data_IF_041464507622
#
_entry.id   IF_041464507622
#
_cell.length_a   1.000
_cell.length_b   1.000
_cell.length_c   1.000
_cell.angle_alpha   90.00
_cell.angle_beta   90.00
_cell.angle_gamma   90.00
#
_symmetry.space_group_name_H-M   'P 1'
#
loop_
_entity.id
_entity.type
_entity.pdbx_description
1 polymer ?
#
# COMPACT_ATOMS: atom_id res chain seq x y z
N UNK A 1 16.21 -25.00 -12.80
CA UNK A 1 17.44 -23.87 -13.08
C UNK A 1 17.85 -23.61 -11.93
N UNK A 2 19.39 -23.61 -11.18
CA UNK A 2 19.37 -22.83 -10.00
C UNK A 2 19.67 -21.75 -9.91
N UNK A 3 18.84 -20.27 -9.96
CA UNK A 3 19.31 -19.08 -9.93
C UNK A 3 19.99 -18.75 -8.77
N UNK A 4 21.50 -18.32 -9.37
CA UNK A 4 22.35 -17.76 -8.43
C UNK A 4 22.13 -16.57 -8.31
N UNK A 5 21.56 -16.09 -7.14
CA UNK A 5 21.23 -14.69 -6.73
C UNK A 5 22.56 -14.25 -6.20
N UNK A 6 23.21 -13.49 -6.58
CA UNK A 6 24.05 -12.73 -6.24
C UNK A 6 22.70 -11.82 -4.51
N UNK A 7 23.62 -12.41 -3.55
CA UNK A 7 22.90 -12.31 -2.15
C UNK A 7 22.97 -10.71 -2.09
N UNK A 8 21.28 -10.49 -2.42
CA UNK A 8 20.87 -8.87 -2.43
C UNK A 8 20.88 -8.11 -1.07
N UNK A 9 20.73 -9.10 -0.11
CA UNK A 9 20.87 -8.44 1.08
C UNK A 9 21.95 -7.40 1.48
N UNK A 10 23.30 -7.72 0.95
CA UNK A 10 24.22 -6.88 1.27
C UNK A 10 25.42 -7.07 0.46
N UNK A 11 25.81 -6.03 -0.43
CA UNK A 11 27.26 -5.74 -1.13
C UNK A 11 28.21 -6.64 -0.43
N UNK A 12 28.98 -7.71 -0.36
CA UNK A 12 30.45 -7.93 0.37
C UNK A 12 31.55 -7.51 -0.75
N UNK A 13 31.99 -6.24 -0.13
CA UNK A 13 33.03 -4.89 -0.87
C UNK A 13 33.93 -5.59 -1.31
N UNK A 14 35.06 -7.05 -1.54
CA UNK A 14 35.92 -7.67 -1.77
C UNK A 14 35.87 -9.21 -2.32
N UNK A 15 34.97 -9.78 -2.35
CA UNK A 15 35.24 -11.47 -3.01
C UNK A 15 34.35 -11.47 -3.56
N UNK A 16 35.03 -12.59 -5.15
CA UNK A 16 33.36 -12.99 -5.97
C UNK A 16 32.96 -14.19 -4.88
N UNK A 17 32.51 -14.05 -3.67
CA UNK A 17 31.49 -15.58 -2.84
C UNK A 17 30.35 -15.58 -3.18
N UNK A 18 29.48 -15.87 -4.34
CA UNK A 18 28.28 -16.11 -4.67
C UNK A 18 28.05 -16.96 -4.04
N UNK A 19 27.01 -16.96 -2.94
CA UNK A 19 26.25 -17.65 -2.37
C UNK A 19 24.76 -18.19 -2.78
N UNK A 20 24.85 -19.13 -2.97
CA UNK A 20 24.00 -19.54 -3.33
C UNK A 20 22.51 -20.32 -2.59
N UNK A 21 21.71 -19.38 -3.06
CA UNK A 21 20.10 -19.58 -2.80
C UNK A 21 19.16 -20.29 -3.29
N UNK A 22 17.62 -20.17 -2.65
CA UNK A 22 16.37 -21.01 -3.83
C UNK A 22 15.99 -20.06 -3.24
N UNK A 23 15.18 -19.28 -4.29
CA UNK A 23 13.94 -18.54 -3.88
C UNK A 23 12.51 -19.39 -4.25
N UNK A 24 12.21 -19.37 -2.98
CA UNK A 24 10.50 -19.95 -2.85
C UNK A 24 10.10 -18.85 -2.34
N UNK A 25 8.40 -19.27 -2.82
CA UNK A 25 7.10 -19.08 -1.43
C UNK A 25 7.51 -17.31 -1.15
N UNK A 26 8.13 -16.37 -1.91
CA UNK A 26 8.63 -15.08 -1.27
C UNK A 26 9.57 -14.88 -0.21
N UNK A 27 10.28 -15.88 -0.24
CA UNK A 27 11.56 -15.97 0.31
C UNK A 27 12.96 -16.39 -0.04
N UNK A 28 13.67 -16.69 0.49
CA UNK A 28 14.74 -17.29 0.46
C UNK A 28 15.16 -18.32 1.42
N UNK A 29 16.11 -19.14 0.38
CA UNK A 29 16.22 -20.35 1.18
C UNK A 29 17.53 -20.90 1.14
N UNK A 30 18.37 -20.88 1.95
CA UNK A 30 20.01 -21.05 2.49
C UNK A 30 20.45 -22.23 2.96
N UNK A 31 21.67 -23.08 2.62
CA UNK A 31 21.75 -24.02 3.66
C UNK A 31 23.24 -23.40 4.44
N UNK A 32 23.14 -24.15 5.54
CA UNK A 32 23.95 -24.24 6.77
C UNK A 32 25.38 -23.40 6.14
N UNK A 33 25.83 -24.28 4.92
CA UNK A 33 27.14 -23.95 4.14
C UNK A 33 26.99 -22.44 3.46
N UNK A 34 26.10 -22.20 3.26
CA UNK A 34 25.81 -21.43 2.38
C UNK A 34 26.20 -19.64 3.76
N UNK A 35 25.11 -20.06 5.13
CA UNK A 35 25.57 -18.73 5.74
C UNK A 35 26.71 -19.15 6.29
N UNK A 36 27.32 -20.03 6.57
CA UNK A 36 29.19 -19.99 6.74
C UNK A 36 29.67 -19.09 6.04
N UNK A 37 29.54 -18.98 4.86
CA UNK A 37 30.34 -18.62 3.77
C UNK A 37 29.51 -17.06 3.92
N UNK A 38 28.78 -16.57 3.85
CA UNK A 38 27.74 -15.04 3.98
C UNK A 38 28.31 -14.65 5.51
N UNK A 39 28.51 -15.54 6.63
CA UNK A 39 28.96 -14.65 7.83
C UNK A 39 30.53 -14.74 8.19
N UNK A 40 31.46 -15.86 7.01
CA UNK A 40 32.82 -15.62 7.32
C UNK A 40 32.96 -17.03 8.46
N UNK A 41 32.40 -17.33 8.66
CA UNK A 41 32.64 -18.77 9.84
C UNK A 41 32.47 -20.17 9.71
N UNK A 42 32.36 -20.93 10.31
CA UNK A 42 32.76 -22.18 10.51
C UNK A 42 30.93 -22.72 10.65
N UNK A 43 30.66 -23.69 9.58
CA UNK A 43 29.71 -24.29 9.74
C UNK A 43 29.25 -24.82 10.91
N UNK A 44 30.16 -25.22 11.50
CA UNK A 44 29.70 -25.63 13.40
C UNK A 44 29.36 -24.44 14.06
N UNK A 45 29.91 -23.19 13.90
CA UNK A 45 29.12 -21.57 14.47
C UNK A 45 27.89 -21.94 14.15
N UNK A 46 27.50 -21.95 12.63
CA UNK A 46 26.12 -21.77 12.45
C UNK A 46 25.13 -22.93 12.81
N UNK A 47 25.61 -24.02 13.05
CA UNK A 47 24.82 -25.07 13.40
C UNK A 47 24.90 -25.03 15.18
N UNK A 48 25.77 -24.55 15.99
CA UNK A 48 25.40 -24.29 17.32
C UNK A 48 24.30 -22.91 17.63
N UNK A 49 24.57 -22.07 17.12
CA UNK A 49 23.22 -20.71 16.51
C UNK A 49 21.67 -21.42 16.74
N UNK A 50 21.56 -22.36 15.29
CA UNK A 50 20.69 -22.62 15.03
C UNK A 50 20.12 -23.15 16.24
N UNK A 51 21.03 -24.72 16.52
CA UNK A 51 20.31 -25.03 17.65
C UNK A 51 20.11 -24.24 18.94
N UNK A 52 20.82 -23.07 19.16
CA UNK A 52 20.04 -22.34 20.69
C UNK A 52 18.74 -21.64 19.71
N UNK A 53 18.67 -20.93 18.90
CA UNK A 53 17.34 -20.72 18.41
C UNK A 53 16.46 -21.19 18.58
N UNK A 54 16.88 -22.08 17.96
CA UNK A 54 15.30 -23.89 18.39
C UNK A 54 14.90 -24.16 19.80
N UNK A 55 16.32 -24.68 20.59
CA UNK A 55 15.91 -24.36 22.23
C UNK A 55 15.36 -23.02 22.52
N UNK A 56 15.92 -22.29 22.33
CA UNK A 56 15.37 -21.01 22.85
C UNK A 56 13.88 -20.79 22.61
N UNK A 57 13.14 -21.16 21.91
CA UNK A 57 11.60 -21.27 21.22
C UNK A 57 11.83 -19.95 20.16
N UNK A 58 12.88 -18.96 19.68
CA UNK A 58 12.70 -17.86 19.28
C UNK A 58 12.44 -18.03 17.53
N UNK A 59 12.65 -19.35 17.03
CA UNK A 59 11.88 -20.06 15.76
C UNK A 59 11.66 -21.50 15.83
N UNK A 60 10.24 -21.25 15.58
CA UNK A 60 9.72 -22.86 15.62
C UNK A 60 10.50 -23.68 13.99
N UNK A 61 11.08 -24.57 14.63
CA UNK A 61 12.40 -25.00 13.61
C UNK A 61 11.30 -25.56 12.32
N UNK A 62 10.03 -26.12 12.20
CA UNK A 62 9.26 -26.43 11.30
C UNK A 62 8.99 -25.19 10.17
N UNK A 63 8.62 -24.17 10.69
CA UNK A 63 8.48 -22.77 9.92
C UNK A 63 9.44 -22.19 9.17
N UNK A 64 10.65 -22.48 9.49
CA UNK A 64 11.82 -22.11 9.04
C UNK A 64 12.84 -22.85 8.25
N UNK A 65 12.42 -24.39 8.96
CA UNK A 65 13.29 -25.31 8.03
C UNK A 65 12.56 -26.08 6.91
N UNK A 66 13.31 -26.18 6.06
CA UNK A 66 12.70 -27.31 4.31
C UNK A 66 13.70 -28.08 3.98
N UNK A 67 13.18 -29.14 3.33
CA UNK A 67 14.15 -30.11 3.09
C UNK A 67 14.15 -29.92 1.31
N UNK A 68 15.12 -29.63 0.37
CA UNK A 68 15.08 -29.68 -0.77
C UNK A 68 15.71 -30.58 -1.90
N UNK A 69 15.82 -31.22 -2.87
CA UNK A 69 16.00 -31.94 -3.44
C UNK A 69 17.16 -31.11 -4.41
N UNK A 70 18.44 -30.85 -4.23
CA UNK A 70 19.40 -30.23 -5.33
C UNK A 70 20.58 -31.13 -6.01
N UNK A 71 20.75 -31.08 -7.20
CA UNK A 71 21.91 -31.28 -7.60
C UNK A 71 23.42 -31.00 -7.68
N UNK A 72 23.83 -31.82 -6.77
CA UNK A 72 25.40 -31.01 -6.58
C UNK A 72 26.10 -31.69 -7.96
N UNK A 73 27.55 -30.49 -7.39
CA UNK A 73 28.84 -30.52 -8.19
C UNK A 73 28.77 -31.97 -9.16
N UNK A 74 28.75 -33.09 -8.14
CA UNK A 74 28.96 -34.34 -8.73
C UNK A 74 28.04 -35.26 -10.06
N UNK A 75 26.80 -34.12 -9.96
CA UNK A 75 25.49 -34.62 -10.66
C UNK A 75 24.56 -35.10 -9.78
N UNK A 76 25.20 -35.50 -8.38
CA UNK A 76 23.63 -36.33 -7.77
C UNK A 76 22.61 -35.76 -6.98
N UNK A 77 21.27 -36.16 -6.74
CA UNK A 77 20.69 -35.84 -6.21
C UNK A 77 20.77 -35.54 -4.73
N UNK A 78 20.68 -34.71 -3.85
CA UNK A 78 20.75 -34.81 -2.54
C UNK A 78 19.55 -34.36 -1.75
N UNK A 79 19.01 -34.34 -0.80
CA UNK A 79 18.08 -34.33 -0.05
C UNK A 79 19.20 -33.43 1.45
N UNK A 80 18.37 -31.78 1.34
CA UNK A 80 19.41 -30.87 1.80
C UNK A 80 18.91 -29.98 2.50
N UNK A 81 18.85 -30.10 3.97
CA UNK A 81 18.17 -28.99 4.64
C UNK A 81 18.74 -27.52 4.27
N UNK A 82 17.71 -26.82 4.35
CA UNK A 82 17.09 -25.37 3.95
C UNK A 82 16.52 -24.80 4.97
N UNK A 83 16.99 -23.37 5.45
CA UNK A 83 16.91 -22.62 6.21
C UNK A 83 16.20 -20.90 5.37
N UNK A 84 15.06 -20.53 5.62
CA UNK A 84 14.32 -19.40 5.47
C UNK A 84 15.20 -17.90 6.06
N UNK A 85 14.80 -17.06 5.32
CA UNK A 85 15.15 -15.67 5.59
C UNK A 85 15.60 -15.34 7.01
N UNK A 86 14.07 -15.38 8.17
CA UNK A 86 14.46 -15.36 9.61
C UNK A 86 15.25 -16.01 10.03
N UNK A 87 15.85 -17.61 9.69
CA UNK A 87 16.64 -18.44 9.91
C UNK A 87 18.53 -17.17 10.26
N UNK A 88 17.96 -16.82 8.58
CA UNK A 88 19.48 -15.69 8.54
C UNK A 88 19.50 -15.25 9.26
N UNK A 89 18.43 -14.16 9.68
CA UNK A 89 18.63 -12.98 10.28
C UNK A 89 19.30 -12.95 11.90
N UNK A 90 18.60 -14.52 12.43
CA UNK A 90 18.29 -14.68 13.67
C UNK A 90 20.00 -14.85 13.75
N UNK A 91 20.49 -15.83 13.10
CA UNK A 91 21.81 -16.60 13.50
C UNK A 91 22.52 -15.00 12.83
N UNK A 92 22.28 -13.98 11.97
CA UNK A 92 23.22 -13.00 11.86
C UNK A 92 23.72 -11.83 12.44
N UNK A 93 22.41 -12.09 13.51
CA UNK A 93 22.36 -11.13 14.67
C UNK A 93 23.47 -12.07 16.23
N UNK A 94 23.14 -13.11 15.84
CA UNK A 94 24.10 -13.88 17.24
C UNK A 94 25.87 -14.66 16.44
N UNK A 95 26.10 -14.48 15.49
CA UNK A 95 27.10 -14.49 15.22
C UNK A 95 28.47 -13.49 15.59
N UNK A 96 29.26 -13.48 15.64
CA UNK A 96 30.79 -12.25 16.03
C UNK A 96 31.72 -12.88 15.07
N UNK A 97 31.51 -12.16 13.75
CA UNK A 97 32.08 -11.75 12.79
C UNK A 97 32.36 -10.31 12.26
N UNK A 98 33.24 -9.98 11.08
CA UNK A 98 33.34 -8.82 10.49
C UNK A 98 32.19 -8.55 9.96
N UNK A 99 31.66 -9.76 8.82
CA UNK A 99 30.47 -10.01 8.22
C UNK A 99 29.51 -9.54 8.89
N UNK A 100 28.92 -10.68 9.71
CA UNK A 100 28.11 -10.36 10.60
C UNK A 100 27.85 -8.74 11.32
N UNK A 101 28.80 -8.06 11.24
CA UNK A 101 28.92 -6.72 12.00
C UNK A 101 28.26 -5.94 11.00
N UNK A 102 29.02 -5.86 9.64
CA UNK A 102 27.93 -5.29 8.52
C UNK A 102 27.18 -5.51 7.95
N UNK A 103 26.14 -6.55 8.05
CA UNK A 103 25.23 -7.23 8.16
C UNK A 103 24.01 -6.49 9.16
N UNK A 104 24.80 -6.73 9.94
CA UNK A 104 23.64 -6.00 11.55
C UNK A 104 23.38 -4.12 11.22
N UNK A 105 25.04 -3.95 10.61
CA UNK A 105 25.04 -2.28 10.06
C UNK A 105 24.01 -1.72 9.11
N UNK A 106 24.00 -2.74 7.96
CA UNK A 106 23.08 -2.60 6.66
C UNK A 106 21.62 -3.12 7.13
N UNK A 107 21.43 -4.12 7.68
CA UNK A 107 20.17 -4.41 8.58
C UNK A 107 19.68 -2.65 9.61
N UNK A 108 20.23 -2.21 10.44
CA UNK A 108 20.02 -0.94 11.17
C UNK A 108 19.82 0.16 10.06
N UNK A 109 20.76 0.26 9.34
CA UNK A 109 20.10 1.44 8.53
C UNK A 109 19.29 1.32 7.37
N UNK A 110 18.18 0.17 7.55
CA UNK A 110 17.26 -0.03 6.47
C UNK A 110 15.82 0.16 7.46
N UNK A 111 16.01 -0.44 8.93
CA UNK A 111 15.42 -0.16 9.86
C UNK A 111 15.37 1.86 10.46
N UNK A 112 16.40 2.21 10.50
CA UNK A 112 16.40 3.73 10.70
C UNK A 112 15.65 4.18 9.61
N UNK A 113 16.12 3.78 8.60
CA UNK A 113 15.07 4.56 6.95
C UNK A 113 13.89 4.24 7.18
N UNK A 114 13.47 3.06 7.48
CA UNK A 114 11.97 2.75 7.78
C UNK A 114 11.06 3.44 8.92
N UNK A 115 11.86 3.60 9.81
CA UNK A 115 11.45 4.49 11.31
C UNK A 115 11.13 5.65 10.65
N UNK A 116 12.31 6.33 10.17
CA UNK A 116 12.03 8.06 9.60
C UNK A 116 11.54 8.13 9.20
N UNK A 117 11.08 7.48 7.77
CA UNK A 117 10.24 8.09 6.70
C UNK A 117 8.82 7.10 6.24
N UNK A 118 8.91 5.67 6.96
CA UNK A 118 7.47 5.03 6.65
C UNK A 118 7.91 4.35 5.63
N UNK A 119 8.74 4.29 4.87
CA UNK A 119 9.60 2.95 3.43
C UNK A 119 11.01 2.95 3.16
N UNK A 120 11.28 1.93 2.56
CA UNK A 120 12.68 1.60 2.43
C UNK A 120 12.57 1.67 0.76
N UNK A 121 13.22 2.23 -0.07
CA UNK A 121 13.04 1.52 -1.43
C UNK A 121 14.45 1.18 -2.25
N UNK A 122 14.42 0.26 -3.51
CA UNK A 122 15.67 0.22 -4.05
C UNK A 122 15.51 0.41 -5.28
N UNK A 123 15.91 1.47 -5.64
CA UNK A 123 15.57 2.55 -6.58
C UNK A 123 16.39 1.93 -7.78
N UNK A 124 17.73 1.05 -7.60
CA UNK A 124 18.28 0.49 -8.96
C UNK A 124 17.61 -1.03 -9.32
N UNK A 125 17.21 -1.55 -8.05
CA UNK A 125 16.05 -2.93 -8.53
C UNK A 125 15.31 -2.34 -8.94
N UNK A 126 14.14 -1.02 -8.64
CA UNK A 126 13.09 -0.91 -9.54
C UNK A 126 13.34 -0.83 -10.71
N UNK A 127 14.49 0.18 -10.97
CA UNK A 127 14.46 0.73 -12.79
C UNK A 127 14.74 -0.27 -13.20
N UNK A 128 15.94 -1.24 -12.81
CA UNK A 128 16.37 -2.43 -13.63
C UNK A 128 15.00 -3.36 -14.06
N UNK A 129 13.86 -3.67 -13.74
CA UNK A 129 12.68 -4.27 -13.87
C UNK A 129 13.09 -5.64 -13.52
N UNK A 130 14.03 -6.23 -12.68
CA UNK A 130 14.34 -7.66 -12.26
C UNK A 130 13.54 -8.17 -11.33
N UNK A 131 12.80 -8.96 -11.66
CA UNK A 131 11.77 -10.06 -11.15
C UNK A 131 12.89 -10.99 -10.23
N UNK A 132 12.85 -10.60 -9.25
CA UNK A 132 14.03 -11.83 -8.49
C UNK A 132 13.06 -12.94 -8.24
N UNK A 133 11.39 -12.51 -7.46
CA UNK A 133 11.04 -13.18 -7.01
C UNK A 133 9.22 -13.51 -8.14
N UNK A 134 10.21 -13.12 -9.42
CA UNK A 134 8.73 -13.72 -10.27
C UNK A 134 7.75 -12.46 -10.32
N UNK A 135 7.80 -11.68 -10.06
CA UNK A 135 7.07 -10.73 -9.91
C UNK A 135 7.18 -9.31 -9.82
N UNK A 136 6.40 -8.04 -10.63
CA UNK A 136 6.97 -7.14 -11.45
C UNK A 136 6.31 -6.01 -10.08
N UNK A 137 7.33 -5.49 -9.15
CA UNK A 137 6.79 -5.10 -8.04
C UNK A 137 6.76 -3.43 -8.16
N UNK A 138 7.52 -3.23 -9.35
CA UNK A 138 7.15 -1.89 -9.68
C UNK A 138 5.67 -1.16 -9.92
N UNK A 139 5.25 -2.46 -10.50
CA UNK A 139 3.60 -1.99 -10.80
C UNK A 139 2.47 -2.05 -9.47
N UNK A 140 3.17 -2.55 -8.53
CA UNK A 140 2.84 -2.67 -7.20
C UNK A 140 2.87 -1.35 -6.76
N UNK A 141 4.27 -0.93 -6.40
CA UNK A 141 4.70 0.01 -6.15
C UNK A 141 4.04 1.50 -6.61
N UNK A 142 3.94 1.62 -7.72
CA UNK A 142 3.02 2.41 -8.50
C UNK A 142 1.66 2.87 -8.18
N UNK A 143 0.63 1.82 -7.99
CA UNK A 143 -0.48 0.90 -7.06
C UNK A 143 -0.50 1.68 -6.01
N UNK A 144 0.18 1.59 -4.80
CA UNK A 144 0.83 2.14 -3.69
C UNK A 144 0.80 3.75 -3.77
N UNK A 145 2.28 3.75 -4.44
CA UNK A 145 2.11 5.44 -4.46
C UNK A 145 0.62 6.93 -4.89
N UNK A 146 -0.16 5.61 -5.65
CA UNK A 146 -1.10 6.65 -5.99
C UNK A 146 -2.35 6.50 -5.05
N UNK A 147 -2.14 4.85 -4.40
CA UNK A 147 -2.93 4.97 -3.61
C UNK A 147 -2.70 6.34 -2.33
N UNK A 148 -1.72 6.18 -1.84
CA UNK A 148 -1.14 7.68 -0.85
C UNK A 148 -1.34 8.65 -1.32
N UNK A 149 -1.42 8.88 -2.68
CA UNK A 149 -1.45 10.40 -2.81
C UNK A 149 -2.98 10.80 -3.17
N UNK A 150 -4.00 9.59 -3.31
CA UNK A 150 -4.81 10.10 -3.20
C UNK A 150 -5.71 9.62 -1.92
N UNK A 151 -5.21 9.29 -1.13
CA UNK A 151 -6.27 9.59 0.19
C UNK A 151 -6.27 10.58 0.30
N UNK A 152 -8.32 10.46 0.68
CA UNK A 152 -8.78 11.84 0.49
C UNK A 152 -8.87 12.98 0.66
N UNK A 153 -8.11 13.12 1.63
CA UNK A 153 -8.56 14.42 2.50
C UNK A 153 -6.65 15.19 2.04
N UNK A 154 -5.75 14.39 1.39
CA UNK A 154 -4.17 15.19 1.15
C UNK A 154 -4.86 15.53 -0.33
N UNK A 155 -5.15 14.77 -0.90
CA UNK A 155 -5.09 15.24 -2.37
C UNK A 155 -5.79 16.59 -2.62
N UNK A 156 -7.21 16.31 -2.08
CA UNK A 156 -8.30 17.86 -2.43
C UNK A 156 -7.68 18.95 -1.91
N UNK A 157 -6.70 18.90 -0.68
CA UNK A 157 -6.44 19.99 0.39
C UNK A 157 -5.11 20.05 -0.74
N UNK A 158 -4.22 18.98 -1.24
CA UNK A 158 -3.36 19.46 -2.52
C UNK A 158 -3.67 20.85 -3.66
N UNK A 159 -5.03 20.06 -3.98
CA UNK A 159 -5.35 20.88 -5.22
C UNK A 159 -6.15 21.96 -4.97
N UNK A 160 -6.87 22.17 -3.29
CA UNK A 160 -7.52 23.69 -3.42
C UNK A 160 -6.18 24.81 -2.96
N UNK A 161 -4.87 23.84 -1.96
CA UNK A 161 -3.90 24.62 -1.58
C UNK A 161 -3.23 25.24 -3.12
N UNK A 162 -2.82 24.30 -4.32
CA UNK A 162 -2.99 24.85 -5.14
C UNK A 162 -3.61 25.88 -5.74
N UNK A 163 -4.77 25.87 -5.73
CA UNK A 163 -5.79 26.42 -6.56
C UNK A 163 -5.54 27.97 -6.21
N UNK A 164 -6.06 28.40 -4.62
CA UNK A 164 -5.22 29.15 -3.64
C UNK A 164 -3.81 29.94 -3.91
N UNK A 165 -2.88 29.41 -4.50
CA UNK A 165 -1.48 29.75 -4.52
C UNK A 165 -1.30 29.75 -6.05
N UNK A 166 -2.14 29.97 -7.11
CA UNK A 166 -1.45 30.28 -8.61
C UNK A 166 -3.40 30.59 -9.12
N UNK A 167 -3.99 31.18 -8.15
CA UNK A 167 -4.89 31.90 -8.79
C UNK A 167 -4.79 33.18 -8.24
N UNK A 168 -4.19 34.51 -9.53
CA UNK A 168 -4.04 35.55 -9.28
C UNK A 168 -5.40 36.65 -8.18
N UNK A 169 -6.87 35.76 -8.77
CA UNK A 169 -7.91 36.35 -7.98
C UNK A 169 -8.41 36.17 -7.09
N UNK A 170 -7.66 35.18 -6.45
CA UNK A 170 -8.01 34.33 -5.20
C UNK A 170 -8.84 35.21 -4.38
N UNK A 171 -10.55 34.68 -3.82
CA UNK A 171 -10.82 35.06 -2.83
C UNK A 171 -11.56 33.82 -1.82
N UNK A 172 -11.07 33.37 -0.67
CA UNK A 172 -11.72 32.32 0.10
C UNK A 172 -12.81 32.70 0.01
N UNK A 173 -13.74 33.54 0.10
CA UNK A 173 -15.09 34.06 0.32
C UNK A 173 -15.83 33.91 -1.18
N UNK A 174 -15.51 34.16 -2.49
CA UNK A 174 -16.07 34.30 -3.10
C UNK A 174 -17.31 32.72 -3.87
N UNK A 175 -18.12 33.12 -3.98
CA UNK A 175 -19.16 32.00 -4.55
C UNK A 175 -18.31 30.85 -6.12
N UNK A 176 -16.99 31.48 -6.69
CA UNK A 176 -16.41 30.75 -7.80
C UNK A 176 -15.29 29.57 -6.69
N UNK A 177 -14.66 30.15 -5.32
CA UNK A 177 -14.20 29.44 -4.71
C UNK A 177 -14.97 27.93 -3.99
N UNK A 178 -16.01 28.63 -3.26
CA UNK A 178 -17.23 28.08 -2.55
C UNK A 178 -17.92 26.59 -3.68
N UNK A 179 -18.17 27.31 -4.67
CA UNK A 179 -18.68 26.25 -5.99
C UNK A 179 -17.07 25.29 -6.98
N UNK A 180 -16.15 26.06 -6.75
CA UNK A 180 -14.82 24.76 -7.16
C UNK A 180 -14.93 23.85 -5.89
N UNK A 181 -14.65 24.31 -4.95
CA UNK A 181 -14.72 23.19 -3.74
C UNK A 181 -15.67 21.93 -4.06
N UNK A 182 -17.11 22.61 -3.81
CA UNK A 182 -18.22 21.44 -3.66
C UNK A 182 -18.17 20.69 -4.84
N UNK A 183 -17.87 21.16 -6.56
CA UNK A 183 -18.19 20.78 -7.66
C UNK A 183 -17.14 19.71 -8.14
N UNK A 184 -15.64 20.32 -7.64
CA UNK A 184 -14.32 19.32 -8.09
C UNK A 184 -14.75 17.63 -8.05
N UNK A 185 -14.78 17.13 -6.72
CA UNK A 185 -15.03 16.11 -6.62
C UNK A 185 -16.23 15.88 -7.17
N UNK A 186 -17.12 15.80 -7.22
CA UNK A 186 -18.25 15.57 -8.46
C UNK A 186 -18.38 15.48 -9.66
N UNK A 187 -17.43 16.21 -10.29
CA UNK A 187 -17.03 16.09 -11.51
C UNK A 187 -16.06 14.90 -11.77
N UNK A 188 -14.96 14.49 -10.44
CA UNK A 188 -14.31 13.27 -10.92
C UNK A 188 -15.02 12.02 -10.68
N UNK A 189 -16.00 11.77 -9.37
CA UNK A 189 -17.12 11.01 -9.40
C UNK A 189 -17.76 10.64 -10.77
N UNK A 190 -18.18 11.51 -11.17
CA UNK A 190 -19.15 11.62 -12.04
C UNK A 190 -18.84 10.64 -13.62
N UNK A 191 -17.35 11.41 -13.69
CA UNK A 191 -16.60 11.23 -14.54
C UNK A 191 -16.12 9.32 -14.55
N UNK A 192 -16.25 8.83 -13.50
CA UNK A 192 -15.85 7.58 -13.29
C UNK A 192 -17.22 6.76 -13.06
N UNK A 193 -18.31 7.31 -12.74
CA UNK A 193 -19.96 6.16 -12.21
C UNK A 193 -20.86 6.90 -12.44
N UNK A 194 -20.62 7.94 -13.46
CA UNK A 194 -21.84 8.77 -13.55
C UNK A 194 -23.21 9.11 -13.01
N UNK A 195 -22.34 9.47 -11.54
CA UNK A 195 -22.84 9.84 -10.73
C UNK A 195 -22.30 10.74 -9.96
N UNK A 196 -22.87 11.88 -9.06
CA UNK A 196 -22.54 12.73 -8.49
C UNK A 196 -21.65 11.82 -6.53
N UNK A 197 -21.49 12.68 -6.16
CA UNK A 197 -20.92 11.82 -4.79
C UNK A 197 -22.14 11.71 -3.84
N UNK A 198 -23.37 12.60 -3.80
CA UNK A 198 -24.24 12.67 -3.24
C UNK A 198 -25.54 11.48 -3.98
N UNK A 199 -25.58 11.54 -5.03
CA UNK A 199 -26.56 10.42 -5.94
C UNK A 199 -25.64 9.18 -5.72
N UNK A 200 -24.47 8.77 -5.72
CA UNK A 200 -23.66 7.87 -5.33
C UNK A 200 -24.23 7.19 -3.99
N UNK A 201 -24.10 7.95 -3.15
CA UNK A 201 -24.77 7.87 -1.31
C UNK A 201 -26.05 7.41 -1.38
N UNK A 202 -26.98 8.63 -1.91
CA UNK A 202 -28.71 8.41 -2.32
C UNK A 202 -28.79 6.77 -2.66
N UNK A 203 -28.45 6.34 -3.56
CA UNK A 203 -28.53 5.20 -4.76
C UNK A 203 -28.21 3.79 -4.21
N UNK A 204 -27.24 4.03 -3.33
CA UNK A 204 -26.20 2.90 -2.69
C UNK A 204 -26.97 2.45 -1.59
N UNK A 205 -26.89 3.70 -0.47
CA UNK A 205 -27.50 3.38 0.76
C UNK A 205 -28.32 2.29 1.00
N UNK A 206 -28.37 1.49 1.44
CA UNK A 206 -29.54 0.68 1.44
C UNK A 206 -29.44 -0.26 2.75
N UNK A 207 -30.19 -0.21 3.96
CA UNK A 207 -29.98 -1.45 5.23
C UNK A 207 -29.92 -2.66 4.74
N UNK A 208 -30.75 -3.08 3.55
CA UNK A 208 -31.17 -4.55 3.13
C UNK A 208 -30.04 -4.84 2.83
N UNK A 209 -28.81 -4.08 1.93
CA UNK A 209 -28.28 -4.77 1.46
C UNK A 209 -26.96 -5.19 2.49
N UNK A 210 -26.04 -5.90 2.23
CA UNK A 210 -24.97 -6.22 2.85
C UNK A 210 -24.09 -5.35 2.93
N UNK A 211 -23.75 -4.93 4.51
CA UNK A 211 -22.72 -3.61 5.21
C UNK A 211 -23.65 -2.51 4.48
N UNK A 212 -25.01 -2.47 4.39
CA UNK A 212 -25.59 -0.93 3.76
C UNK A 212 -25.00 -0.71 2.56
N UNK A 213 -24.60 -1.85 0.92
CA UNK A 213 -24.43 -1.44 0.30
C UNK A 213 -22.58 -0.57 0.41
N UNK A 214 -21.97 -0.55 1.37
CA UNK A 214 -20.54 -0.32 1.26
C UNK A 214 -19.79 -1.17 1.21
N UNK A 215 -18.71 -1.11 0.12
CA UNK A 215 -17.73 -2.24 0.15
C UNK A 215 -16.38 -1.64 0.88
N UNK A 216 -16.18 -0.83 1.63
CA UNK A 216 -15.47 -0.19 2.27
C UNK A 216 -15.79 0.76 3.94
N UNK A 217 -14.91 0.81 4.79
CA UNK A 217 -15.45 1.88 6.13
C UNK A 217 -14.33 1.43 6.72
N UNK A 218 -14.50 2.91 7.47
CA UNK A 218 -13.17 3.19 8.80
C UNK A 218 -12.52 1.78 8.97
N UNK A 219 -13.12 1.04 9.69
CA UNK A 219 -12.64 -0.57 10.78
C UNK A 219 -13.47 -1.97 9.97
N UNK A 220 -12.99 -1.69 8.41
CA UNK A 220 -13.28 -2.71 7.38
C UNK A 220 -12.21 -3.72 7.59
N UNK A 221 -12.25 -4.81 7.05
CA UNK A 221 -13.47 -5.51 6.78
C UNK A 221 -14.56 -6.38 8.23
N UNK A 222 -13.80 -6.28 9.24
CA UNK A 222 -14.80 -7.13 10.26
C UNK A 222 -15.08 -6.27 11.38
N UNK A 223 -14.67 -4.72 11.04
CA UNK A 223 -15.28 -3.84 12.37
C UNK A 223 -16.75 -2.90 12.45
N UNK A 224 -17.19 -2.50 12.93
CA UNK A 224 -18.59 -2.01 13.13
C UNK A 224 -18.56 -0.75 11.77
N UNK A 225 -19.73 -0.66 10.97
CA UNK A 225 -19.91 0.30 10.08
C UNK A 225 -20.18 1.30 11.23
N UNK A 226 -19.67 3.20 11.01
CA UNK A 226 -20.15 4.11 11.79
C UNK A 226 -20.95 4.99 10.98
N UNK A 227 -21.45 5.83 11.71
CA UNK A 227 -22.34 6.90 11.30
C UNK A 227 -21.71 7.82 10.16
N UNK A 228 -20.47 8.14 10.61
CA UNK A 228 -19.47 8.73 9.86
C UNK A 228 -19.06 8.20 8.50
N UNK A 229 -18.95 6.58 8.58
CA UNK A 229 -18.83 5.91 7.34
C UNK A 229 -20.03 6.03 6.00
N UNK A 230 -21.30 6.30 6.57
CA UNK A 230 -22.45 6.21 5.76
C UNK A 230 -22.64 7.59 4.80
N UNK A 231 -22.11 8.46 4.88
CA UNK A 231 -21.40 9.93 4.27
C UNK A 231 -20.34 9.87 3.28
N UNK A 232 -19.67 8.73 3.07
CA UNK A 232 -18.78 8.95 2.26
C UNK A 232 -18.95 8.28 1.23
N UNK A 233 -19.06 8.96 -0.34
CA UNK A 233 -19.27 8.51 -1.17
C UNK A 233 -18.30 7.31 -1.84
N UNK A 234 -16.97 7.58 -1.23
CA UNK A 234 -15.87 6.53 -1.85
C UNK A 234 -16.24 5.37 -0.94
N UNK A 235 -17.12 5.02 0.25
CA UNK A 235 -16.84 3.83 0.84
C UNK A 235 -18.29 3.01 -0.25
N UNK A 236 -18.53 3.16 -1.40
CA UNK A 236 -19.91 2.70 -1.65
C UNK A 236 -18.97 2.11 -3.42
N UNK A 237 -18.16 2.77 -3.72
CA UNK A 237 -17.46 2.67 -4.82
C UNK A 237 -16.61 1.13 -5.03
N UNK A 238 -16.71 0.13 -5.52
CA UNK A 238 -16.26 -1.32 -6.53
C UNK A 238 -14.36 -0.78 -6.33
N UNK A 239 -13.79 -1.77 -6.12
CA UNK A 239 -12.01 -1.46 -6.25
C UNK A 239 -12.15 -1.31 -7.59
N UNK A 240 -12.47 -1.29 -8.64
CA UNK A 240 -11.91 -0.64 -10.20
C UNK A 240 -12.21 0.21 -10.29
N UNK A 241 -13.80 0.98 -9.53
CA UNK A 241 -13.99 2.61 -9.81
C UNK A 241 -13.05 3.05 -8.91
N UNK A 242 -12.72 2.67 -7.49
CA UNK A 242 -11.33 3.51 -6.84
C UNK A 242 -10.34 3.44 -7.77
N UNK A 243 -9.34 2.50 -8.21
CA UNK A 243 -8.39 2.77 -8.95
C UNK A 243 -8.85 3.54 -10.00
N UNK A 244 -9.95 3.86 -10.59
CA UNK A 244 -9.72 4.68 -12.18
C UNK A 244 -10.28 6.05 -11.43
N UNK A 245 -10.47 6.02 -10.33
CA UNK A 245 -10.91 7.43 -9.17
C UNK A 245 -9.52 8.03 -9.44
N UNK A 246 -8.55 7.16 -8.46
CA UNK A 246 -7.44 7.51 -8.33
C UNK A 246 -6.53 7.47 -9.12
N UNK A 247 -6.54 7.10 -10.59
CA UNK A 247 -5.89 7.41 -11.63
C UNK A 247 -6.24 8.90 -12.30
N UNK A 248 -7.68 8.76 -12.14
CA UNK A 248 -8.09 10.37 -12.62
C UNK A 248 -7.66 11.66 -11.83
N UNK A 249 -7.72 11.79 -10.94
CA UNK A 249 -6.66 12.82 -10.03
C UNK A 249 -5.54 12.87 -9.66
N UNK A 250 -5.16 12.03 -9.60
CA UNK A 250 -3.37 12.07 -9.94
C UNK A 250 -2.83 12.76 -11.30
N UNK A 251 -3.92 11.99 -12.30
CA UNK A 251 -3.60 12.69 -13.75
C UNK A 251 -3.91 14.26 -13.72
N UNK A 252 -5.20 14.47 -13.10
CA UNK A 252 -5.38 15.83 -13.21
C UNK A 252 -4.14 16.85 -11.83
N UNK A 253 -3.36 16.27 -11.12
CA UNK A 253 -2.61 16.88 -10.20
C UNK A 253 -0.97 16.89 -11.02
N UNK A 254 -0.78 15.72 -11.62
CA UNK A 254 0.54 15.85 -12.44
C UNK A 254 -0.05 16.66 -13.63
N UNK A 255 -1.12 17.14 -14.01
CA UNK A 255 -1.07 18.11 -15.46
C UNK A 255 -1.21 19.76 -14.80
N UNK A 256 -1.91 20.03 -13.82
CA UNK A 256 -1.36 21.04 -13.07
C UNK A 256 -0.14 21.41 -12.66
N UNK A 257 0.59 20.61 -11.87
CA UNK A 257 1.89 20.90 -11.74
C UNK A 257 2.70 21.63 -12.74
N UNK A 258 2.46 21.36 -13.93
CA UNK A 258 2.94 20.94 -15.39
C UNK A 258 2.55 22.06 -15.79
N UNK A 259 0.96 22.93 -15.67
CA UNK A 259 0.99 23.74 -16.13
C UNK A 259 2.02 25.02 -15.19
N UNK A 260 1.91 24.83 -13.85
CA UNK A 260 2.30 25.79 -12.65
C UNK A 260 3.87 26.03 -12.76
N UNK A 261 4.74 24.78 -13.26
CA UNK A 261 6.09 24.99 -13.79
C UNK A 261 6.23 25.19 -15.11
N UNK A 262 5.00 25.87 -16.05
CA UNK A 262 5.70 26.85 -17.45
C UNK A 262 4.83 27.93 -16.49
N UNK A 263 5.32 28.41 -15.62
CA UNK A 263 5.08 29.57 -14.99
C UNK A 263 3.19 30.80 -15.92
N UNK A 264 1.82 29.45 -15.91
CA UNK A 264 1.19 30.05 -16.29
C UNK A 264 0.69 30.43 -15.13
N UNK A 265 -0.01 31.69 -15.13
CA UNK A 265 -0.97 32.33 -14.14
C UNK A 265 -2.08 31.97 -14.75
N UNK A 266 -3.12 31.27 -13.51
CA UNK A 266 -4.64 31.43 -13.96
C UNK A 266 -5.27 32.77 -13.11
N UNK A 267 -6.69 32.95 -13.62
CA UNK A 267 -7.87 33.23 -12.47
C UNK A 267 -8.33 32.31 -12.14
N UNK A 268 -9.88 32.15 -10.90
CA UNK A 268 -10.22 31.05 -10.73
C UNK A 268 -11.56 30.60 -11.39
N UNK A 269 -11.87 31.41 -12.62
CA UNK A 269 -12.40 30.71 -13.34
C UNK A 269 -12.04 29.83 -14.37
N UNK A 270 -10.87 30.20 -14.87
CA UNK A 270 -10.21 29.32 -15.47
C UNK A 270 -9.61 28.42 -15.15
N UNK A 271 -9.29 28.52 -13.44
CA UNK A 271 -8.36 26.93 -12.94
C UNK A 271 -9.45 26.11 -13.10
N UNK A 272 -10.96 26.71 -12.43
CA UNK A 272 -12.14 25.75 -12.35
C UNK A 272 -12.52 25.15 -14.07
N UNK A 273 -12.33 25.55 -14.97
CA UNK A 273 -12.17 25.06 -16.48
C UNK A 273 -11.32 23.94 -16.56
N UNK A 274 -10.04 24.64 -16.04
CA UNK A 274 -9.32 23.28 -16.47
C UNK A 274 -9.56 21.68 -16.04
N UNK A 275 -10.29 21.69 -14.82
CA UNK A 275 -10.76 20.43 -14.46
C UNK A 275 -11.64 19.82 -15.87
N UNK A 276 -12.60 20.56 -16.73
CA UNK A 276 -13.30 19.71 -17.54
C UNK A 276 -12.81 19.60 -18.76
N UNK A 277 -11.60 20.44 -19.04
CA UNK A 277 -10.59 20.60 -20.21
C UNK A 277 -9.61 19.28 -20.02
N UNK A 278 -9.35 19.08 -19.02
CA UNK A 278 -8.88 17.41 -18.88
C UNK A 278 -9.49 16.43 -18.67
N UNK A 279 -10.85 16.60 -18.09
CA UNK A 279 -11.23 15.52 -18.18
C UNK A 279 -12.20 14.72 -19.60
N UNK A 280 -12.38 16.49 -20.26
CA UNK A 280 -12.44 15.81 -22.11
C UNK A 280 -11.51 15.62 -22.80
N UNK A 281 -10.14 15.74 -22.39
CA UNK A 281 -8.57 15.57 -22.92
C UNK A 281 -8.86 13.82 -22.77
N UNK A 282 -9.17 13.39 -21.79
CA UNK A 282 -9.01 11.95 -21.24
C UNK A 282 -9.92 11.16 -21.77
N UNK A 283 -10.99 12.04 -22.41
CA UNK A 283 -12.59 11.26 -22.64
C UNK A 283 -13.59 11.00 -21.57
N UNK A 284 -13.38 11.66 -20.54
CA UNK A 284 -14.30 11.03 -19.72
C UNK A 284 -15.62 12.18 -19.62
N UNK A 285 -16.39 11.81 -19.17
CA UNK A 285 -17.89 12.08 -19.44
C UNK A 285 -18.00 13.58 -17.88
N UNK A 286 -18.56 14.70 -18.71
CA UNK A 286 -18.35 15.49 -17.91
C UNK A 286 -19.92 15.69 -17.58
N UNK A 287 -19.74 15.86 -15.92
CA UNK A 287 -21.29 16.52 -15.34
C UNK A 287 -21.51 18.05 -15.88
N UNK A 288 -23.21 17.49 -16.93
CA UNK A 288 -23.68 18.46 -17.14
C UNK A 288 -24.72 19.74 -16.41
N UNK A 289 -24.45 19.55 -14.89
CA UNK A 289 -24.97 20.28 -13.69
C UNK A 289 -24.35 20.09 -12.65
N UNK A 290 -25.07 20.37 -11.28
CA UNK A 290 -24.63 20.52 -10.24
C UNK A 290 -25.01 18.86 -9.84
N UNK A 291 -26.02 18.38 -10.30
CA UNK A 291 -26.90 16.62 -9.77
C UNK A 291 -27.80 17.11 -9.50
N UNK A 292 -28.71 16.10 -9.15
CA UNK A 292 -29.99 15.88 -9.29
C UNK A 292 -30.24 15.64 -7.55
N UNK A 293 -29.25 15.19 -6.75
CA UNK A 293 -29.63 14.89 -5.38
C UNK A 293 -28.70 15.73 -4.56
N UNK A 294 -29.09 16.53 -3.42
CA UNK A 294 -28.08 17.75 -3.00
C UNK A 294 -27.35 16.68 -1.75
N UNK A 295 -26.33 17.06 -1.38
CA UNK A 295 -26.00 16.63 -0.12
C UNK A 295 -26.30 16.40 1.03
N UNK A 296 -27.43 17.15 1.11
CA UNK A 296 -28.20 17.03 1.98
C UNK A 296 -29.19 16.18 2.57
N UNK A 297 -30.13 15.83 1.39
CA UNK A 297 -30.74 14.77 0.71
C UNK A 297 -29.97 13.27 0.75
N UNK A 298 -29.07 13.25 0.31
CA UNK A 298 -27.99 11.98 0.57
C UNK A 298 -27.77 11.77 1.68
N UNK A 299 -26.89 12.73 2.80
CA UNK A 299 -26.94 12.16 4.16
C UNK A 299 -27.84 11.90 4.72
N UNK A 300 -29.09 12.40 4.90
CA UNK A 300 -30.25 12.35 5.41
C UNK A 300 -31.21 10.78 5.10
N UNK A 301 -31.06 10.25 4.02
CA UNK A 301 -31.27 8.87 3.49
C UNK A 301 -30.65 7.92 4.36
N UNK A 302 -29.06 8.19 3.87
CA UNK A 302 -28.10 7.65 4.16
C UNK A 302 -27.85 7.15 6.04
N UNK A 303 -28.37 8.67 6.90
CA UNK A 303 -28.41 8.08 8.02
C UNK A 303 -29.36 7.46 8.63
N UNK A 304 -30.75 7.77 7.68
CA UNK A 304 -31.93 6.88 8.17
C UNK A 304 -31.57 5.63 7.87
N UNK A 305 -31.11 5.32 6.43
CA UNK A 305 -30.68 3.46 6.54
C UNK A 305 -29.94 3.23 7.58
N UNK A 306 -28.92 3.66 8.45
CA UNK A 306 -27.85 3.66 9.05
C UNK A 306 -28.46 3.50 10.27
N UNK A 307 -29.70 4.04 11.09
CA UNK A 307 -30.27 4.08 11.90
C UNK A 307 -31.18 2.68 12.17
N UNK A 308 -31.73 2.55 10.77
CA UNK A 308 -32.28 0.93 10.97
C UNK A 308 -31.31 -0.22 10.62
N UNK A 309 -30.28 0.07 10.23
CA UNK A 309 -29.25 -0.89 9.89
C UNK A 309 -28.32 -1.74 11.65
N UNK A 310 -28.29 -0.25 12.10
CA UNK A 310 -27.36 -0.33 13.34
C UNK A 310 -28.09 -0.81 14.57
N UNK A 311 -29.75 -1.35 14.12
CA UNK A 311 -30.03 -2.11 15.41
C UNK A 311 -29.89 -4.03 15.09
N UNK A 312 -29.59 -3.96 13.92
CA UNK A 312 -29.27 -5.33 13.52
C UNK A 312 -27.46 -5.52 13.55
N UNK A 313 -26.59 -4.93 13.81
CA UNK A 313 -24.93 -4.78 13.65
C UNK A 313 -24.90 -5.53 15.25
N UNK A 314 -24.21 -6.23 15.31
CA UNK A 314 -23.11 -6.97 16.21
C UNK A 314 -22.27 -6.45 17.03
N UNK A 315 -22.89 -6.18 18.57
CA UNK A 315 -21.84 -5.35 19.60
C UNK A 315 -20.76 -6.25 20.20
N UNK A 316 -19.61 -6.17 19.30
CA UNK A 316 -18.55 -6.55 19.80
C UNK A 316 -18.21 -5.56 20.57
N UNK A 317 -18.00 -6.19 22.22
CA UNK A 317 -17.40 -5.35 23.26
C UNK A 317 -16.01 -5.60 23.20
N UNK A 318 -15.73 -4.84 24.05
CA UNK A 318 -14.35 -5.04 24.79
C UNK A 318 -14.28 -6.26 25.31
N UNK A 319 -15.66 -6.68 25.88
CA UNK A 319 -15.23 -7.96 26.99
C UNK A 319 -15.28 -9.16 26.07
N UNK A 320 -15.80 -9.10 24.97
CA UNK A 320 -16.09 -10.44 23.91
C UNK A 320 -15.12 -10.36 23.36
N UNK A 321 -14.01 -9.63 22.64
CA UNK A 321 -13.26 -9.37 22.59
C UNK A 321 -11.92 -10.50 23.53
N UNK A 322 -11.88 -10.00 24.82
CA UNK A 322 -11.00 -10.31 25.91
C UNK A 322 -11.52 -11.91 26.13
N UNK A 323 -13.26 -12.25 26.20
CA UNK A 323 -13.08 -13.60 25.85
C UNK A 323 -12.71 -14.58 24.56
N UNK A 324 -12.90 -13.89 23.61
CA UNK A 324 -12.35 -14.62 22.41
C UNK A 324 -10.31 -15.06 22.74
N UNK A 325 -10.66 -14.29 23.19
CA UNK A 325 -8.70 -13.97 23.95
C UNK A 325 -8.41 -15.62 24.59
N UNK A 326 -9.14 -15.33 25.56
CA UNK A 326 -9.30 -16.43 26.62
C UNK A 326 -9.29 -17.63 26.23
N UNK A 327 -10.13 -17.94 25.20
CA UNK A 327 -10.70 -19.12 24.93
C UNK A 327 -9.91 -19.86 23.75
N UNK A 328 -9.32 -18.89 23.02
CA UNK A 328 -7.29 -19.39 22.51
C UNK A 328 -6.63 -19.86 23.15
#
# INVERSE_FOLDING_TARGET
MSNEIQFILYNLPEKDGKVQVIIRDETLWCTQKAMAQLFGVDRTVISKHLKNIFESSELQQDSVCAKFAHTAEDGKIYNTQFYNLDAVISVGYRVNSLQATRFRQWATKILNEYIKKGFVLDDDRLKQGTAVFGKDYFRELLERVRSIRTSERRIWQQITDIYAECSIDYDKNSPTTHDFYAMIQNRFHYAITGQTAAEIIYTKADHTQEHMGLTTWKNAPDGRILKSDVSIAKNYLQENEIRRLERAVTGYFDYIEDLIERENTFNMEQFAASVNEFLTFRKYQILPDKGRISAAQAKAKAESEYDIFNKTQRIDSDFDEQIKKMLE
#
